data_IF_389016092902
#
_entry.id   IF_389016092902
#
_cell.length_a   1.000
_cell.length_b   1.000
_cell.length_c   1.000
_cell.angle_alpha   90.00
_cell.angle_beta   90.00
_cell.angle_gamma   90.00
#
_symmetry.space_group_name_H-M   'P 1'
#
loop_
_entity.id
_entity.type
_entity.pdbx_description
1 polymer ?
#
# COMPACT_ATOMS: atom_id res chain seq x y z
N UNK A 1 34.49 -3.86 -1.35
CA UNK A 1 33.42 -4.48 0.28
C UNK A 1 32.29 -4.11 -0.16
N UNK A 2 30.90 -4.93 -0.11
CA UNK A 2 29.42 -4.56 0.19
C UNK A 2 29.05 -3.84 1.50
N UNK A 3 28.59 -2.68 1.38
CA UNK A 3 28.27 -2.05 2.38
C UNK A 3 26.97 -2.07 2.79
N UNK A 4 26.28 -1.74 4.24
CA UNK A 4 24.77 -1.62 4.37
C UNK A 4 24.54 -0.56 3.54
N UNK A 5 24.60 0.47 2.80
CA UNK A 5 24.59 1.27 2.42
C UNK A 5 24.38 0.91 0.66
N UNK A 6 24.88 0.25 0.69
CA UNK A 6 24.52 -0.73 -0.85
C UNK A 6 23.42 -1.49 -1.00
N UNK A 7 23.23 -2.38 0.28
CA UNK A 7 21.91 -3.29 0.24
C UNK A 7 20.63 -2.36 0.55
N UNK A 8 21.05 -1.21 1.43
CA UNK A 8 19.56 -0.24 1.14
C UNK A 8 19.25 0.23 0.29
N UNK A 9 20.13 0.37 -0.64
CA UNK A 9 20.02 1.02 -2.03
C UNK A 9 19.52 0.19 -3.09
N UNK A 10 20.06 -1.34 -3.11
CA UNK A 10 19.24 -2.36 -3.99
C UNK A 10 18.01 -2.84 -3.79
N UNK A 11 17.65 -2.62 -2.39
CA UNK A 11 15.83 -2.88 -1.72
C UNK A 11 15.44 -1.82 -2.07
N UNK A 12 15.98 -0.50 -2.03
CA UNK A 12 14.96 0.72 -2.14
C UNK A 12 14.58 1.24 -0.65
N UNK A 13 15.42 1.04 0.18
CA UNK A 13 14.78 0.63 1.94
C UNK A 13 13.68 2.22 2.33
N UNK A 14 13.77 2.97 1.63
CA UNK A 14 12.47 3.96 2.25
C UNK A 14 11.34 3.77 1.25
N UNK A 15 11.27 2.79 0.28
CA UNK A 15 10.05 2.44 -0.40
C UNK A 15 9.67 1.54 -0.25
N UNK A 16 9.77 0.91 0.93
CA UNK A 16 9.35 -0.01 1.78
C UNK A 16 7.82 0.81 2.94
N UNK A 17 8.11 1.66 3.23
CA UNK A 17 7.34 2.73 4.09
C UNK A 17 5.93 2.37 2.99
N UNK A 18 5.67 2.30 2.36
CA UNK A 18 4.13 1.89 1.18
C UNK A 18 3.30 0.65 1.78
N UNK A 19 4.62 0.05 2.24
CA UNK A 19 3.44 -1.90 1.92
C UNK A 19 3.20 -1.91 3.39
N UNK A 20 3.28 -1.74 4.61
CA UNK A 20 2.64 -1.84 5.83
C UNK A 20 1.34 -1.93 6.05
N UNK A 21 0.89 -0.34 5.09
CA UNK A 21 -0.40 0.17 5.31
C UNK A 21 -1.71 -0.58 4.19
N UNK A 22 -1.13 -2.06 3.69
CA UNK A 22 -2.00 -2.51 2.89
C UNK A 22 -2.57 -3.97 4.14
N UNK A 23 -1.31 -4.70 4.39
CA UNK A 23 -1.29 -5.47 5.50
C UNK A 23 -2.49 -4.77 6.53
N UNK A 24 -2.50 -3.49 6.68
CA UNK A 24 -3.42 -3.30 7.91
C UNK A 24 -4.40 -2.53 7.92
N UNK A 25 -4.75 -2.32 6.64
CA UNK A 25 -5.84 -2.13 6.14
C UNK A 25 -6.76 -3.31 5.55
N UNK A 26 -6.25 -4.49 4.76
CA UNK A 26 -6.47 -5.61 5.11
C UNK A 26 -7.07 -6.07 6.27
N UNK A 27 -6.40 -6.06 7.74
CA UNK A 27 -6.34 -6.95 8.52
C UNK A 27 -7.75 -5.89 9.30
N UNK A 28 -8.04 -4.66 8.90
CA UNK A 28 -8.64 -3.58 9.59
C UNK A 28 -10.21 -4.08 8.71
N UNK A 29 -10.06 -4.28 8.00
CA UNK A 29 -11.44 -4.39 6.62
C UNK A 29 -12.00 -6.00 7.32
N UNK A 30 -11.16 -6.80 7.35
CA UNK A 30 -11.26 -8.44 8.01
C UNK A 30 -11.33 -8.59 9.17
N UNK A 31 -11.29 -7.52 10.16
CA UNK A 31 -11.80 -7.31 11.37
C UNK A 31 -10.67 -8.44 12.25
N UNK A 32 -9.32 -8.07 12.01
CA UNK A 32 -8.21 -9.17 12.14
C UNK A 32 -7.18 -8.37 12.52
N UNK A 33 -8.02 -7.34 13.22
CA UNK A 33 -6.26 -6.41 13.68
C UNK A 33 -6.04 -7.36 15.24
N UNK A 34 -4.57 -7.40 15.36
CA UNK A 34 -4.32 -7.71 16.19
C UNK A 34 -2.77 -7.83 17.09
N UNK A 35 -2.03 -8.47 18.12
CA UNK A 35 -1.01 -8.12 18.18
C UNK A 35 0.30 -8.80 16.98
N UNK A 36 -0.46 -9.36 16.36
CA UNK A 36 0.26 -9.76 14.97
C UNK A 36 0.38 -9.32 13.76
N UNK A 37 0.08 -8.37 13.93
CA UNK A 37 -0.71 -7.48 12.68
C UNK A 37 1.06 -6.61 12.07
N UNK A 38 1.45 -6.35 13.44
CA UNK A 38 2.75 -5.82 13.00
C UNK A 38 4.20 -7.23 12.19
N UNK A 39 4.09 -8.08 12.87
CA UNK A 39 4.86 -9.04 12.43
C UNK A 39 4.38 -9.53 10.71
N UNK A 40 3.25 -9.26 10.33
CA UNK A 40 2.86 -9.67 9.42
C UNK A 40 2.77 -8.06 8.50
N UNK A 41 3.16 -7.34 8.54
CA UNK A 41 3.77 -6.24 8.22
C UNK A 41 5.28 -6.17 7.54
N UNK A 42 6.00 -6.82 8.93
CA UNK A 42 7.02 -7.03 8.92
C UNK A 42 7.76 -8.16 7.43
N UNK A 43 6.89 -9.29 7.73
CA UNK A 43 6.91 -10.08 6.31
C UNK A 43 6.17 -9.39 5.06
N UNK A 44 5.37 -8.84 4.70
CA UNK A 44 4.98 -7.70 3.55
C UNK A 44 6.13 -6.93 3.45
N UNK A 45 7.04 -6.14 4.05
CA UNK A 45 8.05 -5.23 3.83
C UNK A 45 9.40 -6.28 3.38
N UNK A 46 9.71 -7.63 4.05
CA UNK A 46 10.43 -8.78 3.66
C UNK A 46 10.70 -8.99 1.83
N UNK A 47 9.29 -9.44 1.23
CA UNK A 47 8.51 -9.36 0.42
C UNK A 47 8.66 -8.28 -0.47
N UNK A 48 8.40 -7.45 -0.25
CA UNK A 48 8.44 -6.16 -1.04
C UNK A 48 10.15 -5.79 -1.22
N UNK A 49 11.06 -6.07 -0.42
CA UNK A 49 12.77 -5.84 -0.25
C UNK A 49 13.00 -6.90 -1.26
N UNK A 50 12.42 -8.36 -1.23
CA UNK A 50 13.10 -9.50 -2.52
C UNK A 50 12.77 -9.15 -3.50
N UNK A 51 11.53 -8.44 -4.03
CA UNK A 51 11.04 -8.26 -5.17
C UNK A 51 11.72 -6.99 -5.97
N UNK A 52 12.28 -5.96 -4.69
CA UNK A 52 13.08 -4.86 -5.64
C UNK A 52 14.61 -5.56 -5.57
N UNK A 53 15.41 -6.35 -5.06
CA UNK A 53 16.23 -6.91 -5.22
C UNK A 53 16.19 -7.99 -6.56
N UNK A 54 15.41 -8.78 -6.51
CA UNK A 54 15.15 -9.80 -7.78
C UNK A 54 14.80 -8.65 -9.12
N UNK A 55 14.01 -7.98 -9.30
CA UNK A 55 13.82 -6.57 -9.98
C UNK A 55 15.29 -6.11 -10.57
N UNK A 56 16.00 -5.69 -9.83
CA UNK A 56 17.58 -4.89 -10.32
C UNK A 56 18.47 -6.28 -10.93
N UNK A 57 18.23 -7.48 -9.97
CA UNK A 57 18.90 -8.32 -10.64
C UNK A 57 18.34 -8.84 -11.88
N UNK A 58 17.52 -8.85 -12.81
CA UNK A 58 16.34 -8.96 -13.85
C UNK A 58 17.44 -8.27 -14.83
N UNK A 59 16.88 -7.14 -14.57
CA UNK A 59 17.34 -5.30 -15.35
C UNK A 59 18.87 -5.35 -15.96
N UNK A 60 19.82 -6.34 -14.90
CA UNK A 60 21.14 -6.09 -14.25
C UNK A 60 21.79 -5.58 -15.67
N UNK A 61 21.34 -6.11 -16.70
CA UNK A 61 22.01 -6.20 -18.17
C UNK A 61 21.46 -4.59 -19.03
N UNK A 62 20.35 -4.31 -18.61
CA UNK A 62 19.73 -3.09 -19.05
C UNK A 62 20.21 -1.94 -18.38
N UNK A 63 20.46 -2.00 -17.11
CA UNK A 63 20.92 -1.19 -15.94
C UNK A 63 22.52 -1.11 -16.35
N UNK A 64 23.42 -1.84 -16.66
CA UNK A 64 25.00 -1.51 -17.13
C UNK A 64 24.93 -0.45 -18.63
N UNK A 65 23.68 -0.25 -19.52
CA UNK A 65 23.88 0.40 -20.30
C UNK A 65 22.75 1.56 -19.92
N UNK A 66 21.86 1.86 -19.08
CA UNK A 66 21.30 3.15 -19.12
C UNK A 66 21.75 3.54 -17.84
N UNK A 67 21.85 2.67 -16.52
CA UNK A 67 22.22 3.70 -14.94
C UNK A 67 23.60 2.30 -15.07
N UNK A 68 25.09 2.95 -15.18
CA UNK A 68 25.78 2.32 -14.51
C UNK A 68 26.30 2.25 -12.96
N UNK A 69 25.86 3.32 -12.44
CA UNK A 69 26.09 3.37 -11.22
C UNK A 69 25.22 2.34 -10.40
N UNK A 70 24.20 2.11 -10.34
CA UNK A 70 23.78 0.84 -9.86
C UNK A 70 24.31 -0.03 -8.90
N UNK A 71 23.79 -0.50 -8.44
CA UNK A 71 24.65 -1.54 -6.64
C UNK A 71 25.09 -2.54 -7.54
N UNK A 72 24.62 -3.00 -8.70
CA UNK A 72 24.84 -4.53 -9.89
C UNK A 72 25.66 -3.90 -10.89
N UNK A 73 25.60 -3.22 -12.02
CA UNK A 73 26.86 -2.83 -13.08
C UNK A 73 27.45 -2.18 -12.32
N UNK A 74 27.52 -1.50 -11.03
CA UNK A 74 29.00 -0.82 -10.50
C UNK A 74 30.17 -1.87 -10.00
N UNK A 75 29.53 -2.82 -9.82
CA UNK A 75 29.75 -4.43 -9.20
C UNK A 75 30.11 -4.08 -7.22
N UNK A 76 29.21 -2.70 -6.54
CA UNK A 76 29.40 -2.84 -5.84
C UNK A 76 28.88 -4.45 -4.87
N UNK A 77 27.76 -4.80 -5.39
CA UNK A 77 27.31 -6.27 -5.16
C UNK A 77 27.24 -6.80 -6.49
N UNK A 78 27.75 -8.31 -5.98
CA UNK A 78 27.78 -8.82 -7.06
C UNK A 78 26.43 -9.57 -7.47
N UNK A 79 25.68 -10.01 -8.97
CA UNK A 79 24.52 -10.90 -9.16
C UNK A 79 24.29 -11.70 -8.07
N UNK A 80 24.83 -12.72 -7.65
CA UNK A 80 24.62 -13.57 -7.04
C UNK A 80 24.29 -13.44 -5.87
N UNK A 81 25.22 -12.21 -5.24
CA UNK A 81 24.35 -11.77 -4.15
C UNK A 81 23.54 -11.39 -4.02
N UNK A 82 22.80 -10.69 -5.47
CA UNK A 82 21.48 -9.76 -5.12
C UNK A 82 20.26 -10.84 -5.57
N UNK A 83 20.32 -12.29 -6.03
CA UNK A 83 19.53 -13.19 -6.12
C UNK A 83 19.46 -13.61 -4.63
N UNK A 84 20.72 -14.06 -4.02
CA UNK A 84 20.93 -14.74 -2.78
C UNK A 84 20.00 -14.00 -1.74
N UNK A 85 20.05 -12.59 -1.93
CA UNK A 85 19.52 -11.86 -0.72
C UNK A 85 17.84 -11.82 -1.10
N UNK A 86 17.26 -11.28 -2.47
CA UNK A 86 15.66 -11.76 -3.13
C UNK A 86 15.33 -13.03 -2.31
N UNK A 87 15.83 -14.37 -2.47
CA UNK A 87 15.57 -15.56 -2.24
C UNK A 87 15.76 -15.36 -0.68
N UNK A 88 16.58 -14.62 -0.03
CA UNK A 88 16.45 -15.10 1.31
C UNK A 88 15.58 -14.38 2.11
N UNK A 89 15.31 -12.98 1.65
CA UNK A 89 14.45 -12.15 1.99
C UNK A 89 12.36 -12.62 1.59
N UNK A 90 12.65 -13.51 0.56
CA UNK A 90 11.79 -14.49 -0.14
C UNK A 90 11.27 -15.20 1.02
N UNK A 91 11.95 -16.13 1.18
CA UNK A 91 11.97 -17.15 2.53
C UNK A 91 11.48 -16.51 3.90
N UNK A 92 12.04 -16.09 4.37
CA UNK A 92 12.33 -15.10 5.28
C UNK A 92 10.71 -14.34 5.30
N UNK A 93 10.18 -13.89 4.35
CA UNK A 93 8.77 -13.05 4.40
C UNK A 93 7.67 -14.05 4.28
N UNK A 94 8.14 -15.21 3.56
CA UNK A 94 6.67 -16.02 3.36
C UNK A 94 6.72 -17.26 5.02
N UNK A 95 8.29 -17.19 4.94
CA UNK A 95 8.29 -18.33 7.22
C UNK A 95 7.67 -17.44 7.87
N UNK A 96 8.09 -16.22 8.08
CA UNK A 96 7.33 -15.35 9.25
C UNK A 96 5.88 -15.06 8.81
N UNK A 97 5.15 -15.45 7.79
CA UNK A 97 4.10 -14.96 7.66
C UNK A 97 3.62 -16.37 7.85
N UNK A 98 3.67 -17.38 7.63
CA UNK A 98 3.83 -19.18 7.94
C UNK A 98 3.89 -19.25 9.14
N UNK A 99 4.42 -18.43 10.30
CA UNK A 99 5.05 -19.15 11.05
C UNK A 99 3.77 -18.20 12.51
N UNK A 100 3.50 -16.57 11.89
CA UNK A 100 2.32 -15.85 12.85
C UNK A 100 0.92 -16.10 12.53
N UNK A 101 1.13 -16.08 11.23
CA UNK A 101 -0.64 -15.91 10.61
C UNK A 101 -0.93 -18.10 10.33
N UNK A 102 -0.22 -18.89 10.39
CA UNK A 102 -0.22 -20.14 10.07
C UNK A 102 -0.29 -20.22 8.57
N UNK A 103 -1.42 -21.60 8.30
CA UNK A 103 -1.51 -22.36 6.88
C UNK A 103 -2.35 -21.23 5.84
N UNK A 104 -3.56 -20.07 6.43
CA UNK A 104 -4.30 -19.35 6.06
C UNK A 104 -2.79 -17.92 5.56
N UNK A 105 -2.18 -17.74 6.24
CA UNK A 105 -1.12 -16.67 5.41
C UNK A 105 -0.09 -17.56 4.32
N UNK A 106 0.22 -18.51 4.92
CA UNK A 106 1.34 -18.47 3.93
C UNK A 106 0.35 -19.36 2.66
N UNK A 107 -0.61 -19.36 2.52
CA UNK A 107 -2.12 -20.08 1.33
C UNK A 107 -1.43 -18.34 0.85
N UNK A 108 -1.22 -17.49 1.51
CA UNK A 108 -1.45 -16.21 0.33
C UNK A 108 0.09 -15.47 0.06
N UNK A 109 0.81 -15.82 1.50
CA UNK A 109 2.37 -15.13 0.84
C UNK A 109 3.09 -15.97 -0.31
N UNK A 110 2.71 -17.61 -0.18
CA UNK A 110 3.25 -17.98 -0.97
C UNK A 110 2.75 -17.51 -2.71
N UNK A 111 1.61 -17.55 -3.07
CA UNK A 111 0.86 -16.57 -4.35
C UNK A 111 1.15 -15.00 -4.52
N UNK A 112 1.46 -14.78 -3.70
CA UNK A 112 2.27 -13.08 -3.16
C UNK A 112 3.80 -13.54 -3.78
N UNK A 113 4.19 -14.12 -3.28
CA UNK A 113 5.90 -14.17 -3.52
C UNK A 113 6.06 -14.75 -4.96
N UNK A 114 5.31 -15.95 -5.38
CA UNK A 114 5.17 -16.12 -7.10
C UNK A 114 4.77 -14.93 -7.92
N UNK A 115 3.82 -14.16 -7.85
CA UNK A 115 3.43 -13.02 -8.17
C UNK A 115 4.78 -11.97 -8.36
N UNK A 116 4.90 -12.17 -7.34
CA UNK A 116 6.44 -10.97 -7.53
C UNK A 116 7.42 -11.10 -8.13
N UNK A 117 8.19 -12.74 -8.24
CA UNK A 117 8.64 -13.23 -9.29
C UNK A 117 8.63 -12.90 -10.33
N UNK A 118 7.07 -13.62 -10.75
CA UNK A 118 6.63 -13.19 -12.27
C UNK A 118 6.58 -11.71 -12.83
N UNK A 119 6.32 -11.15 -11.85
CA UNK A 119 6.09 -9.58 -12.33
C UNK A 119 7.86 -9.17 -12.71
N UNK A 120 8.93 -9.08 -11.82
CA UNK A 120 9.93 -9.37 -12.03
C UNK A 120 10.28 -9.89 -13.58
N UNK A 121 10.31 -10.87 -13.86
CA UNK A 121 10.76 -11.84 -14.81
C UNK A 121 9.94 -11.65 -15.90
N UNK A 122 8.61 -12.08 -15.85
CA UNK A 122 7.94 -12.31 -17.08
C UNK A 122 7.30 -11.06 -17.49
N UNK A 123 6.30 -10.18 -16.33
CA UNK A 123 5.37 -9.36 -16.55
C UNK A 123 5.66 -7.70 -16.90
N UNK A 124 6.63 -7.09 -15.86
CA UNK A 124 6.81 -6.21 -16.19
C UNK A 124 6.72 -5.11 -17.62
N UNK A 125 7.67 -6.24 -18.29
CA UNK A 125 7.96 -5.38 -20.00
C UNK A 125 6.85 -5.41 -20.92
N UNK A 126 6.06 -6.36 -20.49
CA UNK A 126 4.61 -6.87 -21.20
C UNK A 126 3.42 -5.83 -20.43
N UNK A 127 2.25 -5.85 -21.56
CA UNK A 127 1.09 -6.01 -21.50
C UNK A 127 0.25 -6.19 -20.19
N UNK A 128 0.61 -6.93 -19.69
CA UNK A 128 0.17 -7.60 -18.39
C UNK A 128 0.93 -7.16 -16.97
N UNK A 129 1.77 -6.02 -17.37
CA UNK A 129 2.84 -5.63 -16.06
C UNK A 129 1.92 -4.98 -15.24
N UNK A 130 0.85 -3.84 -15.58
CA UNK A 130 0.11 -2.91 -14.58
C UNK A 130 -0.98 -4.25 -13.73
N UNK A 131 -1.49 -5.14 -14.32
CA UNK A 131 -1.87 -6.07 -14.15
C UNK A 131 -1.89 -7.26 -12.98
N UNK A 132 -0.55 -7.88 -13.32
CA UNK A 132 0.62 -8.40 -12.66
C UNK A 132 1.11 -7.65 -10.84
N UNK A 133 1.39 -6.32 -11.68
CA UNK A 133 1.66 -5.46 -10.10
C UNK A 133 0.37 -5.18 -8.98
N UNK A 134 -0.40 -5.04 -10.10
CA UNK A 134 -1.91 -4.85 -9.15
C UNK A 134 -2.13 -5.93 -8.30
N UNK A 135 -1.97 -7.32 -9.14
CA UNK A 135 -2.25 -8.38 -8.16
C UNK A 135 -1.32 -8.31 -6.78
N UNK A 136 -0.17 -8.30 -7.26
CA UNK A 136 1.07 -8.19 -5.98
C UNK A 136 0.57 -7.47 -4.70
N UNK A 137 -0.32 -5.88 -4.92
CA UNK A 137 -0.55 -5.31 -4.38
C UNK A 137 -2.04 -5.45 -3.73
N UNK A 138 -2.63 -6.44 -4.04
CA UNK A 138 -4.17 -7.05 -3.66
C UNK A 138 -3.69 -7.89 -2.90
N UNK A 139 -2.83 -9.09 -3.44
CA UNK A 139 -2.43 -10.41 -2.70
C UNK A 139 -2.05 -10.01 -0.97
N UNK A 140 -1.05 -8.62 -1.07
CA UNK A 140 -0.44 -8.14 0.12
C UNK A 140 -1.51 -7.41 1.16
N UNK A 141 -2.67 -6.86 0.30
CA UNK A 141 -4.15 -6.82 1.63
C UNK A 141 -4.66 -7.87 1.99
N UNK A 142 -4.52 -8.84 0.68
CA UNK A 142 -5.47 -10.08 1.64
C UNK A 142 -4.47 -10.79 2.89
N UNK A 143 -3.38 -10.84 2.44
CA UNK A 143 -2.35 -11.25 3.28
C UNK A 143 -2.30 -10.93 5.22
N UNK A 144 -3.05 -9.75 5.15
CA UNK A 144 -3.35 -8.89 6.47
C UNK A 144 -4.42 -9.35 6.72
N UNK A 145 -5.66 -10.00 5.68
CA UNK A 145 -7.20 -10.37 6.17
C UNK A 145 -6.89 -11.74 6.58
N UNK A 146 -5.43 -12.52 6.41
CA UNK A 146 -5.79 -13.98 7.18
C UNK A 146 -6.08 -14.36 8.19
N UNK A 147 -6.07 -13.50 9.33
CA UNK A 147 -6.70 -13.78 10.31
C UNK A 147 -7.74 -13.58 10.76
N UNK A 148 -8.81 -13.09 9.64
CA UNK A 148 -10.18 -12.67 9.63
C UNK A 148 -11.14 -13.17 8.53
N UNK A 149 -12.10 -12.14 8.32
CA UNK A 149 -13.09 -12.53 7.23
C UNK A 149 -12.42 -12.54 6.01
N UNK A 150 -12.13 -12.97 5.09
CA UNK A 150 -11.43 -12.78 3.82
C UNK A 150 -12.55 -11.63 2.93
N UNK A 151 -13.09 -12.35 2.58
CA UNK A 151 -14.04 -11.66 1.96
C UNK A 151 -15.03 -10.27 2.47
N UNK A 152 -14.61 -9.71 3.41
CA UNK A 152 -14.96 -8.57 3.53
C UNK A 152 -13.62 -7.40 3.47
N UNK A 153 -12.72 -7.83 2.86
CA UNK A 153 -10.82 -7.13 3.19
C UNK A 153 -10.99 -7.09 1.24
N UNK A 154 -11.88 -7.62 0.43
CA UNK A 154 -11.85 -8.07 -1.36
C UNK A 154 -12.61 -6.85 -1.13
N UNK A 155 -12.90 -5.73 -0.96
CA UNK A 155 -12.99 -4.64 -1.68
C UNK A 155 -12.19 -3.58 -1.42
N UNK A 156 -11.34 -3.92 0.03
CA UNK A 156 -10.47 -2.98 0.20
C UNK A 156 -8.87 -3.38 -0.79
N UNK A 157 -8.88 -4.47 -1.12
CA UNK A 157 -7.69 -5.60 -2.34
C UNK A 157 -7.85 -5.20 -3.29
N UNK A 158 -9.38 -4.70 -3.49
CA UNK A 158 -9.54 -4.67 -5.00
C UNK A 158 -9.42 -3.08 -5.64
N UNK A 159 -9.68 -2.31 -4.41
CA UNK A 159 -9.10 -0.80 -4.34
C UNK A 159 -8.02 -0.15 -4.72
N UNK A 160 -6.94 -0.80 -3.64
CA UNK A 160 -5.81 -0.66 -3.53
C UNK A 160 -5.08 -1.33 -4.53
N UNK A 161 -5.51 -2.87 -5.57
CA UNK A 161 -5.36 -3.09 -6.57
C UNK A 161 -5.79 -2.08 -7.86
N UNK A 162 -6.68 -1.49 -7.84
CA UNK A 162 -7.17 -0.68 -8.47
C UNK A 162 -6.25 0.52 -8.59
N UNK A 163 -5.53 1.31 -7.07
CA UNK A 163 -4.77 2.30 -7.39
C UNK A 163 -3.30 1.68 -8.13
N UNK A 164 -3.18 1.07 -7.50
CA UNK A 164 -1.35 0.49 -8.24
C UNK A 164 -1.90 0.55 -9.68
N UNK A 165 -2.59 0.00 -10.23
CA UNK A 165 -2.79 -0.86 -11.93
C UNK A 165 -2.94 1.30 -12.15
N UNK A 166 -3.28 1.76 -11.67
CA UNK A 166 -3.66 3.10 -12.43
C UNK A 166 -2.11 3.88 -12.32
N UNK A 167 -1.61 3.72 -11.12
CA UNK A 167 -0.27 4.31 -11.02
C UNK A 167 1.09 3.21 -12.26
N UNK A 168 0.95 2.34 -12.13
CA UNK A 168 1.79 1.60 -13.39
C UNK A 168 1.12 1.58 -14.53
N UNK A 169 0.02 1.80 -15.00
CA UNK A 169 -0.32 2.15 -16.34
C UNK A 169 0.02 3.79 -16.79
N UNK A 170 -0.13 4.83 -16.21
CA UNK A 170 0.60 5.64 -16.17
C UNK A 170 2.11 6.01 -16.22
N UNK A 171 3.15 4.88 -15.44
CA UNK A 171 4.27 4.87 -15.58
C UNK A 171 5.06 4.54 -16.82
N UNK A 172 4.44 3.79 -17.44
CA UNK A 172 4.72 3.13 -18.81
C UNK A 172 5.45 4.20 -19.79
N UNK A 173 4.33 5.60 -19.56
CA UNK A 173 4.56 6.51 -20.45
C UNK A 173 5.02 7.94 -19.69
N UNK A 174 6.38 7.30 -18.62
CA UNK A 174 7.50 8.54 -18.18
C UNK A 174 8.30 8.95 -19.44
N UNK A 175 8.74 8.05 -20.07
CA UNK A 175 9.97 8.53 -21.10
C UNK A 175 9.23 9.31 -21.91
N UNK A 176 7.88 8.78 -22.99
CA UNK A 176 7.40 8.99 -23.82
C UNK A 176 6.47 10.29 -24.01
N UNK A 177 5.83 10.33 -22.56
CA UNK A 177 4.54 11.15 -22.73
C UNK A 177 3.50 10.07 -22.58
N UNK A 178 1.95 10.67 -22.56
CA UNK A 178 0.39 9.82 -22.65
C UNK A 178 0.10 10.07 -23.72
N UNK A 179 -0.57 9.24 -24.63
CA UNK A 179 -1.90 9.94 -25.21
C UNK A 179 -2.96 10.83 -24.46
N UNK A 180 -3.64 11.31 -24.85
CA UNK A 180 -5.34 11.62 -24.07
C UNK A 180 -5.96 11.11 -23.33
N UNK A 181 -5.93 9.71 -23.91
CA UNK A 181 -7.22 8.91 -23.55
C UNK A 181 -6.70 8.51 -21.81
N UNK A 182 -5.28 8.16 -21.82
CA UNK A 182 -4.91 6.97 -20.81
C UNK A 182 -4.74 7.96 -19.25
N UNK A 183 -4.46 9.33 -19.44
CA UNK A 183 -4.39 10.28 -18.43
C UNK A 183 -6.12 10.61 -17.68
N UNK A 184 -6.90 10.52 -19.21
CA UNK A 184 -8.37 10.46 -18.70
C UNK A 184 -8.98 9.50 -18.11
N UNK A 185 -8.55 8.07 -17.86
CA UNK A 185 -9.00 6.85 -17.51
C UNK A 185 -8.62 6.62 -16.48
N UNK A 186 -7.07 7.30 -15.79
CA UNK A 186 -6.24 6.61 -14.96
C UNK A 186 -7.29 8.12 -14.06
N UNK A 187 -7.40 8.95 -14.35
CA UNK A 187 -8.25 10.09 -13.39
C UNK A 187 -9.48 9.52 -12.94
N UNK A 188 -10.59 9.05 -13.24
CA UNK A 188 -11.95 8.08 -13.64
C UNK A 188 -11.28 7.16 -12.64
N UNK A 189 -10.09 6.32 -12.62
CA UNK A 189 -10.10 4.89 -11.99
C UNK A 189 -9.60 5.82 -10.27
N UNK A 190 -8.59 6.52 -10.15
CA UNK A 190 -8.89 7.43 -9.19
C UNK A 190 -9.93 8.17 -7.89
N UNK A 191 -10.69 8.70 -9.08
CA UNK A 191 -11.87 9.22 -8.62
C UNK A 191 -12.70 7.55 -7.61
N UNK A 192 -13.17 6.92 -8.23
CA UNK A 192 -13.34 5.78 -8.36
C UNK A 192 -12.98 4.73 -6.82
N UNK A 193 -11.61 4.86 -6.84
CA UNK A 193 -10.60 4.44 -5.94
C UNK A 193 -11.33 5.57 -4.51
N UNK A 194 -10.78 6.82 -4.72
CA UNK A 194 -11.12 7.41 -3.73
C UNK A 194 -12.92 7.25 -3.33
N UNK A 195 -13.68 7.16 -3.75
CA UNK A 195 -15.24 6.84 -3.67
C UNK A 195 -15.16 5.91 -3.07
N UNK A 196 -14.24 4.54 -3.31
CA UNK A 196 -15.07 3.22 -2.66
C UNK A 196 -14.07 3.24 -1.56
N UNK A 197 -13.12 3.77 -1.22
CA UNK A 197 -12.00 4.18 0.08
C UNK A 197 -13.40 5.16 1.11
N UNK A 198 -14.23 6.10 0.58
CA UNK A 198 -14.79 6.67 1.61
C UNK A 198 -16.43 6.22 2.02
N UNK A 199 -16.63 5.24 1.41
CA UNK A 199 -17.75 4.57 1.48
C UNK A 199 -17.97 3.67 3.01
N UNK A 200 -18.61 4.25 3.92
CA UNK A 200 -19.07 3.61 5.07
C UNK A 200 -20.00 2.05 4.76
N UNK A 201 -19.37 1.27 5.26
CA UNK A 201 -20.11 0.18 4.80
C UNK A 201 -20.98 -0.08 5.58
N UNK A 202 -22.31 -0.50 5.70
CA UNK A 202 -23.47 -0.69 7.06
C UNK A 202 -23.27 -0.93 8.50
N UNK A 203 -22.36 -1.96 8.70
CA UNK A 203 -22.50 -2.93 9.31
C UNK A 203 -21.34 -1.84 10.71
N UNK A 204 -20.31 -1.19 10.13
CA UNK A 204 -19.59 -0.58 11.14
C UNK A 204 -20.30 0.41 12.11
N UNK A 205 -21.30 1.01 11.47
CA UNK A 205 -22.44 1.45 12.22
C UNK A 205 -23.05 1.11 13.18
N UNK A 206 -23.19 -0.64 13.36
CA UNK A 206 -23.69 -1.27 14.41
C UNK A 206 -23.08 -2.22 15.58
N UNK A 207 -21.38 -1.92 15.24
CA UNK A 207 -20.35 -2.25 15.71
C UNK A 207 -19.71 -1.05 16.91
N UNK A 208 -19.69 0.10 15.94
CA UNK A 208 -19.37 1.16 17.06
C UNK A 208 -20.98 1.49 18.27
N UNK A 209 -21.84 1.46 17.75
CA UNK A 209 -23.25 1.45 18.87
C UNK A 209 -23.29 0.14 20.01
N UNK A 210 -22.64 -0.65 19.29
CA UNK A 210 -22.78 -1.77 20.31
C UNK A 210 -21.78 -1.51 21.52
N UNK A 211 -20.30 -1.44 21.20
CA UNK A 211 -19.79 -1.13 21.81
C UNK A 211 -19.53 -0.02 22.93
N UNK A 212 -20.35 0.97 22.44
CA UNK A 212 -20.86 2.37 22.67
C UNK A 212 -22.28 2.06 23.80
N UNK A 213 -22.77 1.15 23.47
CA UNK A 213 -24.06 0.61 24.48
C UNK A 213 -23.41 -0.55 25.61
N UNK A 214 -22.08 -1.20 25.45
CA UNK A 214 -21.62 -2.36 26.69
C UNK A 214 -20.84 -1.62 27.76
N UNK A 215 -20.10 -0.16 26.96
CA UNK A 215 -19.80 0.53 28.14
C UNK A 215 -20.53 1.75 28.80
N UNK A 216 -21.73 1.95 28.12
CA UNK A 216 -22.96 2.84 29.18
C UNK A 216 -23.80 1.49 30.16
N UNK A 217 -22.96 0.56 30.03
CA UNK A 217 -24.16 -0.63 31.10
C UNK A 217 -23.50 -0.27 32.48
N UNK A 218 -21.93 -0.69 32.11
CA UNK A 218 -21.06 -0.36 33.21
C UNK A 218 -21.19 0.58 33.35
N UNK A 219 -21.68 1.76 33.54
CA UNK A 219 -21.16 3.35 33.86
C UNK A 219 -22.75 3.35 34.40
N UNK A 220 -23.59 3.08 34.70
CA UNK A 220 -24.69 3.38 35.38
C UNK A 220 -24.84 3.35 36.75
N UNK A 221 -23.71 2.24 37.22
CA UNK A 221 -23.50 1.98 38.59
C UNK A 221 -23.25 3.78 39.34
N UNK A 222 -22.97 4.54 38.57
CA UNK A 222 -22.37 5.99 39.26
C UNK A 222 -23.08 7.33 38.71
N UNK A 223 -23.92 7.53 39.12
CA UNK A 223 -24.90 9.06 38.75
C UNK A 223 -23.66 10.24 38.77
N UNK A 224 -23.55 10.42 37.18
CA UNK A 224 -22.96 11.50 36.80
C UNK A 224 -23.63 12.26 35.49
N UNK A 225 -23.49 13.43 35.68
CA UNK A 225 -24.03 14.48 34.65
C UNK A 225 -23.95 14.03 33.67
N UNK A 226 -24.98 13.15 32.85
CA UNK A 226 -25.19 12.80 31.61
C UNK A 226 -24.88 13.65 29.75
N UNK A 227 -25.18 14.63 30.40
CA UNK A 227 -25.28 16.02 29.05
C UNK A 227 -23.60 16.27 28.40
N UNK A 228 -22.73 15.78 28.87
CA UNK A 228 -21.62 16.76 28.40
C UNK A 228 -21.07 14.90 27.96
N UNK A 229 -21.17 14.11 28.83
CA UNK A 229 -20.93 12.31 28.34
C UNK A 229 -21.37 12.45 26.68
N UNK A 230 -22.68 12.45 26.49
CA UNK A 230 -23.65 12.43 25.08
C UNK A 230 -22.79 13.26 24.49
N UNK A 231 -23.01 14.54 24.20
CA UNK A 231 -22.04 15.31 23.66
C UNK A 231 -20.78 14.52 22.90
N UNK A 232 -19.81 14.21 24.00
CA UNK A 232 -18.70 13.83 23.33
C UNK A 232 -18.88 12.74 22.68
N UNK A 233 -19.21 11.62 22.96
CA UNK A 233 -19.81 10.50 21.97
C UNK A 233 -20.02 10.35 20.96
N UNK A 234 -20.97 11.87 20.55
CA UNK A 234 -21.65 11.98 19.62
C UNK A 234 -20.56 12.62 18.45
N UNK A 235 -19.51 13.90 19.44
CA UNK A 235 -18.80 14.34 18.63
C UNK A 235 -17.81 13.44 17.98
N UNK A 236 -17.63 12.43 18.43
CA UNK A 236 -16.37 11.40 18.30
C UNK A 236 -16.79 10.29 17.05
N UNK A 237 -18.38 9.79 17.70
CA UNK A 237 -18.93 8.89 16.82
C UNK A 237 -18.94 9.53 14.81
N UNK A 238 -19.28 11.43 14.97
CA UNK A 238 -19.23 12.11 13.75
C UNK A 238 -18.02 11.78 12.99
N UNK A 239 -16.71 12.47 13.95
CA UNK A 239 -15.60 12.31 13.37
C UNK A 239 -15.11 11.02 13.11
N UNK A 240 -15.34 9.85 13.60
CA UNK A 240 -15.33 8.15 12.97
C UNK A 240 -16.05 8.10 11.73
N UNK A 241 -17.17 9.39 11.68
CA UNK A 241 -17.84 8.50 10.61
C UNK A 241 -17.31 9.35 9.73
N UNK A 242 -16.55 10.37 9.40
CA UNK A 242 -16.63 11.25 8.42
C UNK A 242 -14.91 10.89 7.84
N UNK A 243 -14.26 10.59 8.79
CA UNK A 243 -12.95 9.90 8.81
C UNK A 243 -12.08 9.41 7.51
N UNK A 244 -12.54 8.24 7.44
CA UNK A 244 -12.52 7.83 5.63
C UNK A 244 -12.83 8.61 4.39
N UNK A 245 -13.54 9.19 4.37
CA UNK A 245 -13.93 10.30 3.78
C UNK A 245 -12.91 11.12 3.40
N UNK A 246 -12.40 11.90 4.91
CA UNK A 246 -11.47 13.13 4.89
C UNK A 246 -9.88 12.52 4.41
N UNK A 247 -9.62 11.38 4.87
CA UNK A 247 -8.53 10.76 4.35
C UNK A 247 -8.42 10.05 2.46
N UNK A 248 -9.49 9.79 2.04
CA UNK A 248 -9.70 9.63 0.83
C UNK A 248 -9.72 10.95 0.12
N UNK A 249 -10.64 11.74 0.40
CA UNK A 249 -10.37 13.08 -0.17
C UNK A 249 -8.72 13.62 -0.14
N UNK A 250 -8.00 13.63 1.18
CA UNK A 250 -6.62 13.93 0.93
C UNK A 250 -5.64 12.93 -0.37
N UNK A 251 -5.67 11.68 -0.46
CA UNK A 251 -5.09 11.16 -1.27
C UNK A 251 -5.87 11.48 -2.40
N UNK A 252 -6.78 11.68 -2.85
CA UNK A 252 -7.83 12.32 -4.24
C UNK A 252 -7.33 13.93 -4.80
N UNK A 253 -7.09 14.40 -3.96
CA UNK A 253 -6.88 16.21 -3.87
C UNK A 253 -4.87 16.00 -4.49
N UNK A 254 -4.37 15.45 -4.13
CA UNK A 254 -3.02 15.11 -4.32
C UNK A 254 -2.74 14.40 -5.88
N UNK A 255 -2.79 13.22 -5.69
CA UNK A 255 -3.30 12.46 -7.22
C UNK A 255 -3.79 12.79 -8.18
N UNK A 256 -5.65 13.04 -8.02
CA UNK A 256 -6.20 13.34 -8.97
C UNK A 256 -5.91 14.77 -9.64
N UNK A 257 -5.30 15.96 -8.61
CA UNK A 257 -4.67 17.24 -9.50
C UNK A 257 -3.61 16.77 -10.50
N UNK A 258 -2.28 16.00 -9.58
CA UNK A 258 -1.46 15.94 -11.05
C UNK A 258 -2.02 15.17 -11.89
N UNK A 259 -2.66 14.21 -12.17
CA UNK A 259 -3.33 13.40 -13.00
C UNK A 259 -4.12 15.00 -14.22
N UNK A 260 -5.10 15.73 -13.87
CA UNK A 260 -5.08 16.33 -14.41
C UNK A 260 -4.62 17.49 -14.77
N UNK A 261 -3.49 17.71 -14.30
CA UNK A 261 -1.69 18.45 -14.85
C UNK A 261 -1.78 17.86 -16.86
N UNK A 262 -1.90 16.43 -15.80
CA UNK A 262 -1.20 15.43 -17.31
C UNK A 262 -2.36 15.12 -18.45
N UNK A 263 -3.71 15.36 -17.81
CA UNK A 263 -4.56 15.57 -18.85
C UNK A 263 -4.82 16.61 -19.90
N UNK A 264 -4.25 18.07 -19.05
CA UNK A 264 -4.41 19.45 -19.86
C UNK A 264 -2.63 19.10 -20.37
N UNK A 265 -1.66 18.64 -20.24
CA UNK A 265 -0.38 18.44 -20.35
C UNK A 265 0.15 17.41 -20.32
N UNK A 266 0.29 16.25 -21.81
CA UNK A 266 0.62 15.03 -21.51
C UNK A 266 2.25 14.72 -21.89
N UNK A 267 2.99 15.18 -21.24
CA UNK A 267 4.25 15.77 -21.38
C UNK A 267 5.23 14.05 -20.28
N UNK A 268 6.23 14.27 -20.58
CA UNK A 268 6.62 13.06 -19.59
C UNK A 268 6.86 13.14 -18.56
N UNK A 269 7.57 14.86 -18.41
CA UNK A 269 7.87 15.15 -17.16
C UNK A 269 6.68 15.33 -16.18
N UNK A 270 5.03 15.83 -16.56
CA UNK A 270 3.78 15.81 -15.67
C UNK A 270 3.63 14.02 -15.61
N UNK A 271 3.56 13.53 -16.22
CA UNK A 271 3.17 11.80 -15.99
C UNK A 271 4.50 11.81 -15.04
N UNK A 272 5.42 11.51 -14.77
CA UNK A 272 6.76 11.46 -13.97
C UNK A 272 6.13 12.01 -12.28
N UNK A 273 5.29 13.08 -12.21
CA UNK A 273 4.95 13.59 -11.08
C UNK A 273 3.91 13.50 -10.76
N UNK A 274 2.92 12.95 -11.68
CA UNK A 274 1.93 12.26 -11.24
C UNK A 274 2.24 10.64 -10.75
N UNK A 275 2.68 10.14 -11.22
CA UNK A 275 3.11 8.71 -10.98
C UNK A 275 3.92 8.80 -9.43
N UNK A 276 5.08 9.53 -9.17
CA UNK A 276 5.49 10.10 -7.89
C UNK A 276 4.56 10.37 -6.89
N UNK A 277 3.48 10.87 -7.22
CA UNK A 277 2.28 12.22 -6.54
C UNK A 277 1.46 10.66 -6.47
N UNK A 278 1.13 10.01 -6.96
CA UNK A 278 0.18 8.14 -6.83
C UNK A 278 1.18 7.32 -5.50
N UNK A 279 2.61 7.21 -6.09
CA UNK A 279 3.32 5.92 -5.44
C UNK A 279 3.44 6.71 -3.96
N UNK A 280 3.62 7.79 -3.55
CA UNK A 280 3.76 9.01 -2.40
C UNK A 280 2.20 9.21 -1.22
N UNK A 281 1.30 8.79 -2.36
CA UNK A 281 -0.15 9.01 -1.96
C UNK A 281 -0.57 8.12 -1.45
N UNK A 282 -0.41 7.03 -1.38
CA UNK A 282 -0.28 5.31 -1.34
C UNK A 282 -0.97 5.33 0.35
N UNK A 283 -0.22 5.68 1.23
CA UNK A 283 -0.23 5.75 2.77
C UNK A 283 -1.34 6.52 3.10
N UNK A 284 -2.32 7.62 2.70
CA UNK A 284 -3.45 8.21 2.52
C UNK A 284 -4.51 7.53 1.89
N UNK A 285 -4.44 6.54 0.96
CA UNK A 285 -5.57 5.87 0.70
C UNK A 285 -5.87 4.33 1.75
N UNK A 286 -4.87 4.06 2.11
CA UNK A 286 -4.50 2.65 3.22
C UNK A 286 -4.75 3.54 4.62
N UNK A 287 -4.93 4.31 4.78
CA UNK A 287 -5.46 5.25 5.96
C UNK A 287 -6.72 5.28 5.71
N UNK A 288 -7.62 5.68 4.86
CA UNK A 288 -8.88 5.94 4.86
C UNK A 288 -9.67 4.60 4.61
N UNK A 289 -9.04 3.32 4.21
CA UNK A 289 -9.13 1.99 4.22
C UNK A 289 -8.86 1.45 5.39
N UNK A 290 -8.34 1.77 6.50
CA UNK A 290 -8.01 1.38 7.82
C UNK A 290 -9.44 1.79 8.70
N UNK A 291 -9.13 3.14 8.67
CA UNK A 291 -10.26 3.85 8.99
C UNK A 291 -11.83 3.16 8.99
N UNK A 292 -11.92 3.56 7.86
CA UNK A 292 -13.06 2.32 7.42
C UNK A 292 -13.48 0.87 7.40
N UNK A 293 -12.45 0.67 7.76
CA UNK A 293 -12.44 -0.86 8.44
C UNK A 293 -12.55 -0.86 10.44
N UNK A 294 -12.92 0.37 10.67
CA UNK A 294 -13.10 0.68 12.01
C UNK A 294 -11.95 1.73 12.91
N UNK A 295 -10.80 1.75 12.30
CA UNK A 295 -9.72 1.58 13.41
C UNK A 295 -8.98 3.15 12.76
N UNK A 296 -9.91 4.06 12.94
CA UNK A 296 -9.55 5.74 12.88
C UNK A 296 -8.07 6.11 13.30
N UNK A 297 -7.91 6.10 14.49
CA UNK A 297 -6.36 6.39 15.30
C UNK A 297 -5.04 5.84 14.18
N UNK A 298 -5.46 4.90 13.78
CA UNK A 298 -4.38 4.06 13.04
C UNK A 298 -4.42 4.46 11.48
N UNK A 299 -5.70 4.52 11.13
CA UNK A 299 -5.98 5.12 10.01
C UNK A 299 -5.06 5.92 9.71
N UNK A 300 -5.18 7.49 10.43
CA UNK A 300 -4.31 8.29 10.68
C UNK A 300 -3.01 8.18 10.98
N UNK A 301 -2.25 6.94 11.61
CA UNK A 301 -1.09 6.94 12.04
C UNK A 301 -0.80 6.37 10.30
N UNK A 302 -1.24 5.54 9.95
CA UNK A 302 -0.56 5.09 8.35
C UNK A 302 -0.88 6.08 7.01
N UNK A 303 -1.95 6.90 7.30
CA UNK A 303 -1.66 7.67 6.09
C UNK A 303 -0.52 9.08 6.56
N UNK A 304 0.11 9.45 8.16
CA UNK A 304 0.79 9.85 7.77
C UNK A 304 2.00 9.58 7.57
N UNK A 305 2.37 8.61 6.89
CA UNK A 305 3.22 8.28 6.28
C UNK A 305 3.58 8.54 4.74
N UNK A 306 2.29 9.28 4.11
CA UNK A 306 2.50 9.83 2.76
C UNK A 306 3.50 11.06 2.57
N UNK A 307 3.60 12.03 3.92
CA UNK A 307 4.47 13.10 3.41
C UNK A 307 5.76 12.53 3.97
N UNK A 308 5.80 11.49 4.94
CA UNK A 308 6.98 10.98 5.31
C UNK A 308 8.11 10.26 3.62
N UNK A 309 7.35 9.28 2.82
CA UNK A 309 7.53 9.15 1.76
C UNK A 309 8.04 9.77 0.52
N UNK A 310 7.11 11.43 0.72
CA UNK A 310 7.24 12.54 0.30
C UNK A 310 8.81 12.68 0.09
N UNK A 311 9.25 12.93 1.45
CA UNK A 311 10.59 13.84 1.95
C UNK A 311 11.82 12.95 1.32
N UNK A 312 11.06 11.44 1.51
CA UNK A 312 12.12 10.31 1.27
C UNK A 312 12.49 9.93 -0.41
N UNK A 313 11.76 10.33 -1.16
CA UNK A 313 11.52 9.64 -2.50
C UNK A 313 11.93 10.82 -3.17
N UNK A 314 12.38 12.05 -2.42
CA UNK A 314 13.51 13.25 -2.81
C UNK A 314 14.92 13.08 -2.72
N UNK A 315 15.24 11.99 -1.85
CA UNK A 315 16.38 11.66 -1.80
C UNK A 315 16.95 10.14 -2.54
N UNK A 316 15.93 9.64 -2.99
CA UNK A 316 16.37 8.59 -3.65
C UNK A 316 15.29 8.19 -4.26
N UNK A 317 15.45 7.55 -5.57
CA UNK A 317 14.12 7.87 -6.95
C UNK A 317 13.61 6.59 -6.48
N UNK A 318 12.17 6.39 -6.06
CA UNK A 318 11.07 5.42 -5.66
C UNK A 318 11.20 4.19 -7.06
N UNK A 319 11.51 5.33 -8.51
CA UNK A 319 12.03 4.57 -9.79
C UNK A 319 13.31 4.12 -10.44
#
# INVERSE_FOLDING_TARGET
MTTLADLAELVRAPAALSVPGDVIAGAAAAGALSPRTPALAGASVLLYWAGMAANDWADRRLDAEERPERPIPSGRITPAAAVGLAAGLTAAGVGLAAAVGGRRAAALAVPLAATIWGYDLLAKNTAAGPAVMAACRGLDVLLGASGGRMTRALPAAATVAAHTWTVTALSRREVTGADATLPMRTLAGTALVAASAAVAVPGTRRAALRTANQTGATDRAGTVDGTGVRAGRSRSATIAAVLPAVLAGWYAARYGAAQVEVVRDPSAGRVRAAVGAGITGLPALQGALTARGGAGLLGVAVAAAAPLGRRLARKVSPT
#
